data_IF_472467187214
#
_entry.id   IF_472467187214
#
_cell.length_a   1.000
_cell.length_b   1.000
_cell.length_c   1.000
_cell.angle_alpha   90.00
_cell.angle_beta   90.00
_cell.angle_gamma   90.00
#
_symmetry.space_group_name_H-M   'P 1'
#
loop_
_entity.id
_entity.type
_entity.pdbx_description
1 polymer ?
#
# COMPACT_ATOMS: atom_id res chain seq x y z
N UNK A 1 -66.33 4.62 -11.69
CA UNK A 1 -65.60 2.75 -11.65
C UNK A 1 -64.10 3.67 -12.23
N UNK A 2 -62.99 3.23 -11.60
CA UNK A 2 -61.14 3.02 -11.67
C UNK A 2 -60.97 4.48 -12.64
N UNK A 3 -60.32 5.16 -12.06
CA UNK A 3 -59.42 6.29 -12.35
C UNK A 3 -58.50 5.75 -13.15
N UNK A 4 -57.70 5.54 -14.17
CA UNK A 4 -56.23 5.13 -14.67
C UNK A 4 -55.40 5.50 -13.86
N UNK A 5 -55.51 7.01 -13.00
CA UNK A 5 -54.01 8.02 -12.88
C UNK A 5 -53.41 7.98 -11.70
N UNK A 6 -53.30 7.03 -11.32
CA UNK A 6 -52.60 6.38 -10.13
C UNK A 6 -51.45 5.24 -10.37
N UNK A 7 -51.16 4.90 -11.42
CA UNK A 7 -50.02 3.96 -11.50
C UNK A 7 -48.74 4.22 -12.38
N UNK A 8 -48.61 6.03 -12.48
CA UNK A 8 -47.75 6.61 -13.02
C UNK A 8 -46.59 6.93 -11.96
N UNK A 9 -46.97 7.30 -10.96
CA UNK A 9 -46.38 7.87 -9.77
C UNK A 9 -46.00 7.43 -8.86
N UNK A 10 -45.51 6.19 -8.77
CA UNK A 10 -44.87 5.36 -7.70
C UNK A 10 -43.48 4.86 -8.49
N UNK A 11 -43.16 4.88 -9.81
CA UNK A 11 -42.18 4.37 -10.51
C UNK A 11 -41.03 5.99 -10.61
N UNK A 12 -40.40 6.90 -9.82
CA UNK A 12 -39.76 7.69 -9.56
C UNK A 12 -39.23 8.27 -8.38
N UNK A 13 -38.96 7.46 -7.31
CA UNK A 13 -38.28 8.09 -5.98
C UNK A 13 -37.34 6.71 -5.31
N UNK A 14 -36.73 6.04 -6.00
CA UNK A 14 -35.31 5.62 -5.57
C UNK A 14 -33.72 6.08 -5.81
N UNK A 15 -33.95 7.02 -6.23
CA UNK A 15 -32.50 7.32 -6.44
C UNK A 15 -31.87 8.50 -5.03
N UNK A 16 -31.60 7.17 -3.93
CA UNK A 16 -31.24 7.17 -2.89
C UNK A 16 -29.57 6.51 -3.24
N UNK A 17 -28.57 7.27 -4.54
CA UNK A 17 -27.59 7.75 -3.10
C UNK A 17 -26.13 6.95 -3.21
N UNK A 18 -25.67 6.10 -4.60
CA UNK A 18 -24.57 6.06 -4.52
C UNK A 18 -23.42 6.81 -3.82
N UNK A 19 -23.37 7.46 -2.51
CA UNK A 19 -22.67 7.84 -2.01
C UNK A 19 -21.10 7.15 -1.91
N UNK A 20 -20.84 7.31 -3.28
CA UNK A 20 -18.91 7.36 -2.66
C UNK A 20 -18.79 7.93 -1.39
N UNK A 21 -18.45 6.48 -0.70
CA UNK A 21 -17.58 6.85 0.61
C UNK A 21 -15.90 7.58 -0.46
N UNK A 22 -15.54 8.30 -0.07
CA UNK A 22 -14.15 9.42 -0.48
C UNK A 22 -13.41 8.26 0.27
N UNK A 23 -12.93 6.92 0.84
CA UNK A 23 -11.67 6.66 1.40
C UNK A 23 -10.69 7.90 1.36
N UNK A 24 -9.96 7.77 2.37
CA UNK A 24 -9.15 8.72 2.53
C UNK A 24 -7.73 7.89 1.60
N UNK A 25 -7.70 9.42 0.85
CA UNK A 25 -6.02 9.52 -0.10
C UNK A 25 -6.49 8.31 -1.59
N UNK A 26 -7.31 8.73 -2.13
CA UNK A 26 -7.29 8.49 -3.32
C UNK A 26 -6.22 9.07 -4.54
N UNK A 27 -4.99 9.61 -4.41
CA UNK A 27 -3.65 10.35 -5.28
C UNK A 27 -3.68 9.09 -5.51
N UNK A 28 -5.08 8.79 -6.87
CA UNK A 28 -4.57 7.95 -7.64
C UNK A 28 -5.07 8.91 -8.93
N UNK A 29 -4.03 9.35 -10.03
CA UNK A 29 -4.10 10.00 -11.19
C UNK A 29 -3.23 10.92 -11.43
N UNK A 30 -2.57 10.65 -12.69
CA UNK A 30 -1.55 11.50 -13.54
C UNK A 30 -1.03 12.67 -13.41
N UNK A 31 0.50 12.48 -12.86
CA UNK A 31 1.26 13.35 -13.26
C UNK A 31 1.50 15.07 -13.18
N UNK A 32 1.04 15.49 -12.05
CA UNK A 32 1.24 16.73 -11.45
C UNK A 32 2.19 16.34 -10.43
N UNK A 33 3.59 16.79 -10.72
CA UNK A 33 4.41 17.52 -10.32
C UNK A 33 4.76 16.95 -8.63
N UNK A 34 5.14 16.15 -8.45
CA UNK A 34 5.77 15.59 -7.17
C UNK A 34 6.87 16.09 -6.50
N UNK A 35 7.16 17.37 -7.15
CA UNK A 35 8.37 17.85 -6.59
C UNK A 35 7.82 19.07 -5.68
N UNK A 36 6.72 18.79 -5.33
CA UNK A 36 6.03 19.91 -4.17
C UNK A 36 6.29 19.36 -2.50
N UNK A 37 5.42 18.14 -3.08
CA UNK A 37 5.47 17.73 -1.68
C UNK A 37 6.15 16.71 -1.43
N UNK A 38 6.48 16.26 0.16
CA UNK A 38 7.02 15.53 0.40
C UNK A 38 6.40 14.57 1.83
N UNK A 39 6.01 13.13 1.40
CA UNK A 39 4.89 12.26 2.64
C UNK A 39 6.12 12.41 3.84
N UNK A 40 5.71 12.62 5.10
CA UNK A 40 5.68 12.10 6.16
C UNK A 40 5.11 11.35 7.00
N UNK A 41 5.35 10.47 7.63
CA UNK A 41 5.49 9.48 8.21
C UNK A 41 5.61 10.38 9.83
N UNK A 42 3.71 10.27 10.71
CA UNK A 42 4.28 10.48 11.97
C UNK A 42 4.36 9.60 13.28
N UNK A 43 5.21 9.96 14.11
CA UNK A 43 5.31 8.86 14.75
C UNK A 43 5.64 7.21 14.37
N UNK A 44 7.18 7.07 13.43
CA UNK A 44 6.63 5.43 12.77
C UNK A 44 7.28 4.50 14.03
N UNK A 45 6.86 3.39 14.14
CA UNK A 45 7.06 2.41 14.76
C UNK A 45 7.81 1.15 13.77
N UNK A 46 8.67 0.73 14.10
CA UNK A 46 9.06 -0.92 13.71
C UNK A 46 8.56 -1.81 13.99
N UNK A 47 7.45 -2.55 13.37
CA UNK A 47 6.47 -3.79 13.90
C UNK A 47 6.92 -4.43 13.41
N UNK A 48 7.88 -5.39 12.49
CA UNK A 48 8.94 -6.39 11.91
C UNK A 48 10.21 -6.17 11.37
N UNK A 49 11.10 -6.59 11.84
CA UNK A 49 12.24 -6.51 11.29
C UNK A 49 13.08 -7.55 11.31
N UNK A 50 13.99 -8.22 10.09
CA UNK A 50 14.44 -9.47 10.05
C UNK A 50 15.32 -8.73 8.96
N UNK A 51 16.43 -10.10 8.71
CA UNK A 51 17.74 -9.88 7.65
C UNK A 51 16.81 -9.50 6.38
N UNK A 52 15.74 -9.34 5.88
CA UNK A 52 15.34 -9.35 4.52
C UNK A 52 14.71 -8.04 4.73
N UNK A 53 13.75 -7.77 5.36
CA UNK A 53 12.60 -7.02 5.32
C UNK A 53 12.37 -5.96 6.78
N UNK A 54 12.07 -5.15 6.63
CA UNK A 54 11.35 -4.13 7.53
C UNK A 54 10.21 -3.88 7.52
N UNK A 55 9.23 -4.00 8.45
CA UNK A 55 7.65 -3.26 8.41
C UNK A 55 8.05 -1.92 9.51
N UNK A 56 7.51 -1.00 8.58
CA UNK A 56 7.07 0.35 9.82
C UNK A 56 5.87 0.72 9.79
N UNK A 57 4.80 0.73 10.41
CA UNK A 57 3.91 1.43 10.92
C UNK A 57 3.90 3.11 11.10
N UNK A 58 2.91 3.82 10.96
CA UNK A 58 2.40 5.01 11.09
C UNK A 58 0.93 5.16 11.06
N UNK A 59 0.74 5.71 12.35
CA UNK A 59 -0.78 5.83 12.60
C UNK A 59 -1.57 6.85 11.28
N UNK A 60 -0.69 8.16 11.36
CA UNK A 60 -1.04 8.64 9.92
C UNK A 60 0.13 9.30 9.25
N UNK A 61 -0.10 9.64 7.93
CA UNK A 61 0.88 10.45 7.13
C UNK A 61 0.36 11.49 6.94
N UNK A 62 1.43 12.77 6.84
CA UNK A 62 1.18 14.01 7.01
C UNK A 62 2.08 14.75 5.69
N UNK A 63 1.55 15.55 4.81
CA UNK A 63 2.35 16.28 3.95
C UNK A 63 2.79 17.58 3.70
N UNK A 64 3.81 17.53 3.72
CA UNK A 64 4.35 18.92 3.63
C UNK A 64 5.41 19.64 2.51
N UNK A 65 4.89 21.00 2.40
CA UNK A 65 5.48 21.81 0.85
C UNK A 65 7.15 21.09 1.13
N UNK A 66 7.88 21.43 0.35
CA UNK A 66 9.23 21.20 0.12
C UNK A 66 9.74 22.19 -0.79
N UNK A 67 10.70 23.01 -0.70
CA UNK A 67 10.71 23.70 -1.77
C UNK A 67 12.38 23.54 -2.55
N UNK A 68 13.04 22.79 -2.08
CA UNK A 68 14.14 21.81 -2.63
C UNK A 68 14.40 20.47 -1.99
N UNK A 69 13.96 19.20 -3.23
CA UNK A 69 13.96 18.09 -3.18
C UNK A 69 15.27 17.98 -2.62
N UNK A 70 15.87 17.41 -1.78
CA UNK A 70 17.60 16.52 -1.62
C UNK A 70 17.16 15.42 -2.78
N UNK A 71 18.52 15.34 -3.35
CA UNK A 71 18.62 14.21 -4.77
C UNK A 71 17.86 12.82 -3.86
N UNK A 72 16.99 12.53 -5.06
CA UNK A 72 16.52 11.33 -5.22
C UNK A 72 16.90 9.97 -4.08
N UNK A 73 17.10 9.62 -2.85
CA UNK A 73 17.61 8.55 -2.44
C UNK A 73 17.08 7.15 -3.10
N UNK A 74 17.86 6.70 -3.75
CA UNK A 74 17.27 5.80 -5.01
C UNK A 74 16.30 4.50 -3.90
N UNK A 75 15.23 4.50 -4.40
CA UNK A 75 14.41 3.91 -3.13
C UNK A 75 14.53 2.33 -3.00
N UNK A 76 15.15 2.00 -2.00
CA UNK A 76 14.72 0.72 -1.30
C UNK A 76 13.41 0.08 -1.67
N UNK A 77 13.62 -1.25 -2.55
CA UNK A 77 12.59 -1.60 -2.86
C UNK A 77 11.43 -1.67 -1.74
N UNK A 78 10.67 -0.83 -2.08
CA UNK A 78 9.55 -0.72 -0.73
C UNK A 78 8.03 -0.50 -1.31
N UNK A 79 6.92 -0.97 -0.24
CA UNK A 79 5.69 -1.35 -0.58
C UNK A 79 5.16 -0.74 0.72
N UNK A 80 3.93 0.43 -0.20
CA UNK A 80 3.39 1.12 1.38
C UNK A 80 1.90 0.86 0.71
N UNK A 81 1.15 0.65 2.34
CA UNK A 81 0.10 0.51 2.09
C UNK A 81 -0.71 0.58 3.43
N UNK A 82 -1.79 0.56 2.98
CA UNK A 82 -2.93 0.75 4.25
C UNK A 82 -4.07 -0.35 4.75
N UNK A 83 -3.92 -0.36 6.44
CA UNK A 83 -4.44 -1.10 6.66
C UNK A 83 -5.88 -0.72 7.47
N UNK A 84 -7.32 -0.92 7.20
CA UNK A 84 -8.25 -0.11 7.44
C UNK A 84 -9.40 -0.87 8.25
N UNK A 85 -9.10 -1.97 8.31
CA UNK A 85 -9.71 -3.14 9.11
C UNK A 85 -8.60 -3.66 10.43
N UNK A 86 -8.75 -3.68 11.68
CA UNK A 86 -7.49 -4.58 12.73
C UNK A 86 -7.84 -5.62 12.56
N UNK A 87 -7.19 -6.15 12.80
CA UNK A 87 -6.61 -7.77 12.69
C UNK A 87 -6.29 -8.26 11.18
N UNK A 88 -5.82 -7.73 10.37
CA UNK A 88 -5.61 -8.19 9.05
C UNK A 88 -4.35 -8.91 9.24
N UNK A 89 -4.29 -10.13 8.56
CA UNK A 89 -3.28 -10.98 8.25
C UNK A 89 -2.18 -10.19 7.05
N UNK A 90 -1.48 -9.98 7.13
CA UNK A 90 -0.20 -9.44 5.80
C UNK A 90 0.83 -10.54 5.54
N UNK A 91 0.39 -11.27 4.49
CA UNK A 91 1.71 -12.37 3.35
C UNK A 91 2.55 -11.47 2.77
N UNK A 92 3.95 -11.32 3.66
CA UNK A 92 5.12 -10.61 2.88
C UNK A 92 5.83 -11.88 2.09
N UNK A 93 6.38 -11.49 0.70
CA UNK A 93 6.59 -12.55 0.02
C UNK A 93 8.27 -11.77 -1.10
N UNK A 94 9.23 -12.69 -0.83
CA UNK A 94 10.34 -12.02 -2.14
C UNK A 94 9.63 -13.41 -2.90
N UNK A 95 9.91 -12.59 -4.09
CA UNK A 95 10.11 -13.21 -5.26
C UNK A 95 11.02 -13.11 -6.00
N UNK A 96 11.64 -14.39 -6.86
CA UNK A 96 12.68 -14.17 -8.07
C UNK A 96 12.15 -13.76 -9.61
N UNK A 97 12.95 -13.52 -10.22
CA UNK A 97 12.56 -13.35 -11.72
C UNK A 97 11.33 -14.42 -12.23
N UNK A 98 10.94 -15.99 -11.69
CA UNK A 98 10.42 -16.65 -12.37
C UNK A 98 8.89 -16.63 -10.91
N UNK A 99 9.24 -15.69 -10.67
CA UNK A 99 8.14 -15.33 -9.44
C UNK A 99 7.92 -16.87 -8.25
N UNK A 100 9.13 -17.16 -8.18
CA UNK A 100 9.39 -18.50 -7.83
C UNK A 100 9.38 -17.72 -6.14
N UNK A 101 8.79 -18.59 -4.93
CA UNK A 101 9.05 -17.47 -3.63
C UNK A 101 10.24 -17.86 -2.76
N UNK A 102 10.94 -16.94 -2.69
CA UNK A 102 12.47 -16.89 -2.11
C UNK A 102 12.14 -17.13 -0.73
N UNK A 103 11.41 -16.24 -0.06
CA UNK A 103 11.05 -15.87 1.47
C UNK A 103 9.63 -15.17 1.92
N UNK A 104 9.22 -16.02 2.13
CA UNK A 104 7.62 -16.20 2.56
C UNK A 104 7.21 -15.45 4.34
N UNK A 105 7.00 -14.42 4.65
CA UNK A 105 6.65 -13.75 6.05
C UNK A 105 4.92 -13.57 6.22
N UNK A 106 4.55 -14.11 7.21
CA UNK A 106 3.06 -13.76 7.79
C UNK A 106 3.03 -12.93 8.98
N UNK A 107 2.91 -11.59 8.78
CA UNK A 107 2.56 -11.00 10.09
C UNK A 107 1.12 -11.03 10.37
N UNK A 108 0.92 -11.18 11.23
CA UNK A 108 -0.70 -11.48 12.14
C UNK A 108 -0.87 -9.83 12.73
N UNK A 109 -2.52 -9.72 12.93
CA UNK A 109 -2.86 -9.27 13.95
C UNK A 109 -2.49 -7.62 13.53
N UNK A 110 -2.21 -7.02 12.52
CA UNK A 110 -1.75 -5.70 12.14
C UNK A 110 -2.84 -4.88 12.94
N UNK A 111 -2.92 -3.60 13.20
CA UNK A 111 -3.37 -2.81 13.62
C UNK A 111 -4.00 -1.81 12.20
N UNK A 112 -4.81 -0.74 12.67
CA UNK A 112 -5.34 0.04 11.65
C UNK A 112 -4.22 1.56 11.83
N UNK A 113 -4.18 1.50 10.20
CA UNK A 113 -2.74 2.40 10.20
C UNK A 113 -2.01 2.55 8.50
N UNK A 114 -0.99 3.33 8.46
CA UNK A 114 -0.34 3.27 7.37
C UNK A 114 1.24 2.30 7.85
N UNK A 115 1.49 1.55 6.77
CA UNK A 115 2.02 0.53 6.92
C UNK A 115 3.23 0.83 5.15
N UNK A 116 4.99 1.07 5.56
CA UNK A 116 5.61 0.88 4.57
C UNK A 116 6.62 -0.41 5.10
N UNK A 117 6.33 -1.30 4.23
CA UNK A 117 7.52 -2.39 3.96
C UNK A 117 8.51 -2.16 2.86
N UNK A 118 9.68 -2.34 3.91
CA UNK A 118 11.33 -1.88 2.80
C UNK A 118 11.89 -3.31 3.06
N UNK A 119 13.17 -3.53 1.84
CA UNK A 119 13.77 -4.35 1.77
C UNK A 119 15.15 -4.15 2.26
N UNK A 120 15.74 -5.05 3.16
CA UNK A 120 17.14 -4.60 3.68
C UNK A 120 18.15 -5.30 2.69
N UNK A 121 18.82 -4.21 1.90
CA UNK A 121 19.33 -4.56 0.72
C UNK A 121 20.48 -5.36 1.49
N UNK A 122 20.97 -4.06 2.75
CA UNK A 122 22.27 -3.88 3.79
C UNK A 122 22.84 -5.72 4.15
N UNK A 123 21.63 -5.81 4.12
CA UNK A 123 21.52 -7.42 5.01
C UNK A 123 21.39 -8.71 4.12
N UNK A 124 20.68 -8.36 2.60
CA UNK A 124 20.88 -9.32 1.82
C UNK A 124 22.20 -10.45 1.27
N UNK A 125 23.26 -10.28 2.33
CA UNK A 125 24.56 -10.53 2.37
C UNK A 125 24.73 -12.33 2.65
N UNK A 126 23.66 -12.57 3.88
CA UNK A 126 23.45 -14.36 3.46
C UNK A 126 22.52 -14.95 3.87
N UNK A 127 21.54 -15.25 2.89
CA UNK A 127 21.91 -16.06 1.62
C UNK A 127 22.31 -14.62 0.63
N UNK A 128 23.30 -14.94 0.09
CA UNK A 128 23.69 -13.64 -1.05
C UNK A 128 23.13 -14.10 -2.14
N UNK A 129 21.81 -13.29 -2.53
CA UNK A 129 20.84 -13.01 -3.64
C UNK A 129 21.72 -12.92 -4.65
N UNK A 130 21.42 -13.88 -5.85
CA UNK A 130 22.12 -13.34 -7.10
C UNK A 130 21.75 -12.46 -8.03
N UNK A 131 22.47 -11.60 -8.55
CA UNK A 131 22.11 -10.16 -9.22
C UNK A 131 21.00 -10.58 -10.67
N UNK A 132 19.64 -10.07 -10.58
CA UNK A 132 18.68 -10.41 -11.18
C UNK A 132 17.66 -9.36 -10.66
N UNK A 133 15.97 -9.32 -11.11
CA UNK A 133 15.27 -8.90 -11.54
C UNK A 133 14.10 -10.13 -9.78
N UNK A 134 13.74 -8.99 -9.01
CA UNK A 134 13.33 -9.63 -7.41
C UNK A 134 12.17 -8.83 -7.44
N UNK A 135 10.69 -9.56 -6.93
CA UNK A 135 9.55 -8.55 -6.10
C UNK A 135 9.25 -8.76 -5.25
N UNK A 136 9.18 -7.60 -4.34
CA UNK A 136 8.49 -7.92 -3.32
C UNK A 136 7.46 -7.44 -3.38
N UNK A 137 6.40 -8.36 -2.14
CA UNK A 137 4.63 -8.70 -2.45
C UNK A 137 4.28 -8.90 -1.37
N UNK A 138 2.91 -7.86 -0.88
CA UNK A 138 2.65 -8.34 0.32
C UNK A 138 0.83 -8.49 0.05
N UNK A 139 0.28 -9.43 0.12
CA UNK A 139 -1.07 -9.92 0.00
C UNK A 139 -1.66 -9.09 1.25
N UNK A 140 -2.97 -8.73 1.48
CA UNK A 140 -3.65 -7.69 2.36
C UNK A 140 -5.29 -8.62 2.01
N UNK A 141 -5.18 -9.22 2.64
CA UNK A 141 -6.68 -10.14 2.98
C UNK A 141 -7.47 -10.39 1.23
N UNK A 142 -7.96 -9.47 0.34
CA UNK A 142 -8.71 -9.75 -1.01
C UNK A 142 -7.51 -8.99 -2.00
N UNK A 143 -6.83 -8.16 -1.48
CA UNK A 143 -5.90 -7.31 -2.48
C UNK A 143 -4.01 -8.10 -2.09
N UNK A 144 -3.05 -7.73 -3.34
CA UNK A 144 -2.23 -7.63 -3.47
C UNK A 144 -1.38 -6.57 -4.22
N UNK A 145 -0.17 -6.24 -3.31
CA UNK A 145 0.76 -5.10 -3.52
C UNK A 145 2.23 -5.72 -4.06
N UNK A 146 2.72 -5.44 -5.22
CA UNK A 146 3.96 -5.58 -6.10
C UNK A 146 4.87 -4.87 -5.92
N UNK A 147 6.31 -4.86 -5.88
CA UNK A 147 7.30 -3.76 -5.50
C UNK A 147 8.32 -4.58 -6.72
N UNK A 148 8.91 -4.41 -8.10
CA UNK A 148 9.95 -4.90 -8.46
C UNK A 148 11.13 -4.10 -8.57
N UNK A 149 12.48 -4.63 -8.35
CA UNK A 149 13.47 -4.17 -8.73
C UNK A 149 14.58 -5.06 -8.52
N UNK A 150 16.12 -4.20 -9.44
CA UNK A 150 17.24 -5.19 -9.61
C UNK A 150 17.65 -5.19 -9.18
N UNK A 151 18.45 -6.03 -8.82
CA UNK A 151 19.70 -6.30 -7.73
C UNK A 151 21.17 -6.88 -8.74
N UNK A 152 22.14 -5.66 -8.70
CA UNK A 152 23.23 -5.57 -9.58
C UNK A 152 23.93 -6.23 -8.96
#
# INVERSE_FOLDING_TARGET
MKNPLLMFLCLAVVVTGCGRKGGPGAEQGTGLTSDKYQTIWVEPEVTVSDSLVTLIRAERIDSIEVRNIPAEVTPSASIEFVIEEPICNVSISLLDGNQMFLYPVMVRNLGFGYYRLTLNTSRLNSPRLPSGRYCLRADILKSSITACFDLR
#
